data_IF_284444841318
#
_entry.id   IF_284444841318
#
_cell.length_a   1.000
_cell.length_b   1.000
_cell.length_c   1.000
_cell.angle_alpha   90.00
_cell.angle_beta   90.00
_cell.angle_gamma   90.00
#
_symmetry.space_group_name_H-M   'P 1'
#
loop_
_entity.id
_entity.type
_entity.pdbx_description
1 polymer ?
#
# COMPACT_ATOMS: atom_id res chain seq x y z
N UNK A 1 22.39 7.60 20.54
CA UNK A 1 22.77 7.44 19.48
C UNK A 1 22.02 8.74 18.25
N UNK A 2 22.59 8.85 17.46
CA UNK A 2 22.08 10.19 16.36
C UNK A 2 21.30 9.36 15.51
N UNK A 3 21.06 7.81 15.05
CA UNK A 3 20.33 6.95 14.53
C UNK A 3 19.85 6.20 14.88
N UNK A 4 18.85 5.47 15.21
CA UNK A 4 18.10 4.02 15.58
C UNK A 4 17.34 3.28 14.58
N UNK A 5 17.14 1.93 15.25
CA UNK A 5 15.90 1.48 14.67
C UNK A 5 15.56 0.96 14.94
N UNK A 6 13.90 0.47 14.79
CA UNK A 6 12.80 -0.27 15.77
C UNK A 6 12.52 -1.56 14.54
N UNK A 7 12.43 -2.85 14.45
CA UNK A 7 11.19 -3.50 14.12
C UNK A 7 10.35 -4.08 14.94
N UNK A 8 8.99 -4.58 14.22
CA UNK A 8 7.95 -4.85 14.57
C UNK A 8 7.30 -6.08 13.95
N UNK A 9 7.43 -7.38 14.51
CA UNK A 9 6.63 -8.22 13.79
C UNK A 9 5.73 -8.65 14.80
N UNK A 10 4.94 -9.57 13.58
CA UNK A 10 3.49 -10.22 14.22
C UNK A 10 2.72 -9.27 15.29
N UNK A 11 2.54 -7.89 14.59
CA UNK A 11 1.06 -7.01 14.89
C UNK A 11 0.51 -7.67 14.44
N UNK A 12 -1.08 -7.07 15.03
CA UNK A 12 -1.82 -7.04 14.14
C UNK A 12 -1.97 -5.92 13.19
N UNK A 13 -3.11 -5.69 12.52
CA UNK A 13 -3.08 -4.43 11.60
C UNK A 13 -2.70 -2.92 12.32
N UNK A 14 -1.62 -2.49 12.40
CA UNK A 14 -1.48 -1.21 12.55
C UNK A 14 -1.69 -0.12 11.83
N UNK A 15 -2.86 0.22 11.55
CA UNK A 15 -3.46 1.32 10.63
C UNK A 15 -2.59 2.05 9.77
N UNK A 16 -3.18 3.53 10.07
CA UNK A 16 -2.50 5.05 8.76
C UNK A 16 -0.69 4.28 9.49
N UNK A 17 0.26 4.09 8.57
CA UNK A 17 1.56 4.51 8.81
C UNK A 17 1.98 5.93 9.20
N UNK A 18 1.53 6.91 8.28
CA UNK A 18 1.66 7.63 8.87
C UNK A 18 1.78 8.50 10.14
N UNK A 19 0.78 7.58 11.14
CA UNK A 19 0.63 8.03 12.48
C UNK A 19 1.62 7.41 13.35
N UNK A 20 2.57 6.80 13.09
CA UNK A 20 3.68 6.20 13.63
C UNK A 20 4.89 6.90 13.12
N UNK A 21 5.18 7.62 11.86
CA UNK A 21 5.60 8.96 11.64
C UNK A 21 5.61 10.00 11.99
N UNK A 22 4.84 10.60 12.38
CA UNK A 22 4.12 11.86 13.01
C UNK A 22 4.40 11.67 14.46
N UNK A 23 4.75 10.87 15.06
CA UNK A 23 5.43 10.59 16.08
C UNK A 23 6.64 10.79 16.35
N UNK A 24 7.42 10.47 15.54
CA UNK A 24 9.03 10.19 15.45
C UNK A 24 8.75 12.17 14.83
N UNK A 25 8.09 12.42 14.23
CA UNK A 25 8.71 14.17 13.73
C UNK A 25 8.19 14.83 14.55
N UNK A 26 6.90 14.82 15.48
CA UNK A 26 6.36 15.15 16.79
C UNK A 26 7.79 15.44 17.65
N UNK A 27 8.64 14.44 17.72
CA UNK A 27 9.53 13.97 18.80
C UNK A 27 11.13 14.41 17.39
N UNK A 28 10.84 15.30 16.12
CA UNK A 28 12.07 16.08 16.23
C UNK A 28 12.95 15.13 15.00
N UNK A 29 12.90 13.91 14.78
CA UNK A 29 13.21 12.96 14.09
C UNK A 29 12.44 12.50 12.15
N UNK A 30 13.81 12.58 11.82
CA UNK A 30 12.92 11.75 10.26
C UNK A 30 13.32 10.31 10.91
N UNK A 31 11.77 9.91 9.90
CA UNK A 31 11.61 8.22 10.10
C UNK A 31 11.17 7.72 9.01
N UNK A 32 11.71 6.48 8.47
CA UNK A 32 11.31 5.62 7.06
C UNK A 32 10.74 4.29 7.88
N UNK A 33 9.69 3.87 6.84
CA UNK A 33 8.77 2.83 7.71
C UNK A 33 8.78 1.88 6.14
N UNK A 34 9.29 0.83 6.24
CA UNK A 34 8.98 -0.44 5.42
C UNK A 34 7.78 -1.35 6.11
N UNK A 35 6.89 -1.70 5.51
CA UNK A 35 5.84 -2.47 6.40
C UNK A 35 5.18 -3.49 4.95
N UNK A 36 5.06 -4.37 5.86
CA UNK A 36 4.44 -5.82 5.02
C UNK A 36 2.87 -6.21 5.34
N UNK A 37 2.51 -6.99 4.69
CA UNK A 37 1.25 -7.70 5.40
C UNK A 37 1.36 -8.91 5.53
N UNK A 38 1.22 -9.63 6.31
CA UNK A 38 1.71 -10.86 6.29
C UNK A 38 0.40 -12.20 6.11
N UNK A 39 0.85 -12.94 5.10
CA UNK A 39 -0.40 -14.15 5.13
C UNK A 39 -1.42 -13.80 3.81
N UNK A 40 -1.54 -12.35 3.09
CA UNK A 40 -2.98 -12.08 2.95
C UNK A 40 -2.34 -11.60 1.94
N UNK A 41 -1.93 -12.44 0.60
CA UNK A 41 -1.89 -11.90 -0.91
C UNK A 41 -2.93 -11.15 -1.71
N UNK A 42 -2.66 -9.90 -2.03
CA UNK A 42 -3.93 -9.35 -3.18
C UNK A 42 -3.26 -8.55 -3.82
N UNK A 43 -1.78 -8.17 -4.46
CA UNK A 43 -0.99 -7.87 -5.48
C UNK A 43 0.04 -8.66 -5.71
N UNK A 44 -0.32 -8.69 -7.26
CA UNK A 44 0.78 -9.38 -8.32
C UNK A 44 1.80 -8.67 -8.21
N UNK A 45 3.10 -9.54 -8.72
CA UNK A 45 4.15 -8.77 -9.26
C UNK A 45 3.91 -8.25 -10.47
N UNK A 46 4.84 -7.21 -11.08
CA UNK A 46 5.16 -7.31 -12.26
C UNK A 46 5.23 -7.93 -13.15
N UNK A 47 4.66 -8.40 -14.23
CA UNK A 47 4.39 -9.44 -15.13
C UNK A 47 3.72 -11.13 -14.81
N UNK A 48 3.24 -10.77 -13.37
CA UNK A 48 2.63 -11.76 -13.15
C UNK A 48 0.96 -11.46 -13.21
N UNK A 49 0.17 -12.48 -12.53
CA UNK A 49 -1.18 -12.31 -13.31
C UNK A 49 -2.41 -12.72 -11.83
N UNK A 50 -1.40 -13.37 -10.68
CA UNK A 50 -1.91 -12.87 -9.39
C UNK A 50 -1.48 -12.85 -8.21
N UNK A 51 -2.13 -12.79 -7.49
CA UNK A 51 -1.42 -12.32 -6.22
C UNK A 51 -0.44 -12.78 -5.28
N UNK A 52 0.37 -12.12 -4.87
CA UNK A 52 1.94 -12.86 -4.02
C UNK A 52 1.99 -11.79 -2.74
N UNK A 53 1.94 -10.57 -2.91
CA UNK A 53 2.03 -10.02 -1.58
C UNK A 53 0.84 -8.78 -1.47
N UNK A 54 0.98 -8.31 0.19
CA UNK A 54 0.09 -7.32 0.51
C UNK A 54 0.24 -6.03 0.08
N UNK A 55 -0.53 -4.69 0.12
CA UNK A 55 -0.61 -3.57 -0.20
C UNK A 55 0.85 -3.16 0.06
N UNK A 56 1.78 -3.53 0.72
CA UNK A 56 3.20 -3.24 1.52
C UNK A 56 3.21 -1.98 1.44
N UNK A 57 2.78 -1.07 2.62
CA UNK A 57 3.11 0.26 2.30
C UNK A 57 4.68 0.75 2.73
N UNK A 58 4.85 2.22 2.13
CA UNK A 58 6.23 2.49 2.66
C UNK A 58 5.63 4.18 2.96
N UNK A 59 6.57 4.70 4.13
CA UNK A 59 6.01 5.73 4.76
C UNK A 59 7.20 6.11 5.13
N UNK A 60 7.69 7.82 4.88
CA UNK A 60 8.66 9.04 5.30
C UNK A 60 8.18 9.97 5.80
N UNK A 61 9.18 10.88 6.57
CA UNK A 61 8.36 12.45 7.34
C UNK A 61 9.68 12.86 7.36
N UNK A 62 9.60 14.14 7.43
CA UNK A 62 10.58 15.30 6.86
C UNK A 62 9.87 15.70 8.44
N UNK A 63 10.28 16.69 9.69
CA UNK A 63 10.12 17.31 10.48
C UNK A 63 10.16 18.74 10.25
N UNK A 64 9.22 19.51 10.46
CA UNK A 64 9.75 21.36 10.04
C UNK A 64 9.37 21.84 11.10
N UNK A 65 10.26 22.74 11.62
CA UNK A 65 9.81 23.93 13.05
C UNK A 65 8.67 25.12 12.61
N UNK A 66 7.43 24.70 13.50
CA UNK A 66 6.21 25.76 13.49
C UNK A 66 5.22 24.95 12.11
N UNK A 67 5.56 24.05 11.90
CA UNK A 67 4.92 23.96 10.91
C UNK A 67 4.21 22.14 10.52
N UNK A 68 3.95 21.77 9.67
CA UNK A 68 3.33 20.15 9.85
C UNK A 68 4.69 19.77 8.83
N UNK A 69 4.72 18.55 9.30
CA UNK A 69 5.84 17.25 8.65
C UNK A 69 5.45 17.25 7.13
N UNK A 70 6.77 17.23 6.23
CA UNK A 70 6.45 16.60 4.78
C UNK A 70 6.11 15.21 5.07
N UNK A 71 4.95 14.75 4.81
CA UNK A 71 4.65 13.18 4.90
C UNK A 71 4.16 12.61 3.80
N UNK A 72 4.93 11.34 3.44
CA UNK A 72 4.58 10.54 2.14
C UNK A 72 4.11 9.19 3.27
N UNK A 73 3.19 9.29 2.56
CA UNK A 73 2.31 7.27 3.17
C UNK A 73 1.18 7.17 2.14
N UNK A 74 1.88 6.00 1.78
CA UNK A 74 1.35 5.45 0.66
C UNK A 74 1.23 3.89 0.97
N UNK A 75 -0.04 3.09 0.47
CA UNK A 75 0.36 1.33 -0.28
C UNK A 75 1.04 1.38 -1.39
N UNK A 76 2.21 0.20 -1.58
CA UNK A 76 2.87 -0.16 -3.15
C UNK A 76 1.50 -0.55 -4.19
N UNK A 77 0.26 -0.41 -4.07
CA UNK A 77 -0.51 -0.94 -4.97
C UNK A 77 -1.02 0.23 -5.50
N UNK A 78 -1.19 0.06 -6.91
CA UNK A 78 -1.43 0.67 -7.59
C UNK A 78 -2.93 1.99 -7.35
N UNK A 79 -4.12 1.15 -6.10
CA UNK A 79 -4.68 1.88 -5.75
C UNK A 79 -5.17 1.11 -3.88
N UNK A 80 -5.16 1.81 -3.35
CA UNK A 80 -5.45 1.04 -1.95
C UNK A 80 -6.76 -0.02 -2.27
N UNK A 81 -6.66 -0.92 -1.68
CA UNK A 81 -7.84 -2.23 -1.29
C UNK A 81 -9.28 -1.17 -1.00
N UNK A 82 -9.00 -0.61 0.18
CA UNK A 82 -10.16 0.17 0.55
C UNK A 82 -10.93 1.17 -0.29
N UNK A 83 -10.02 1.48 -1.51
CA UNK A 83 -11.00 2.09 -2.57
C UNK A 83 -11.15 1.83 -3.49
N UNK A 84 -11.05 0.69 -3.92
CA UNK A 84 -12.16 -0.79 -4.72
C UNK A 84 -13.12 -0.98 -3.80
N UNK A 85 -13.11 -0.90 -2.65
CA UNK A 85 -14.31 -1.52 -1.67
C UNK A 85 -15.16 -0.08 -2.03
N UNK A 86 -14.87 0.85 -1.70
CA UNK A 86 -15.53 2.41 -2.06
C UNK A 86 -16.51 2.63 -3.10
N UNK A 87 -15.38 2.03 -4.26
CA UNK A 87 -15.98 1.95 -5.77
C UNK A 87 -17.09 1.09 -5.80
N UNK A 88 -16.56 -0.66 -5.37
CA UNK A 88 -17.80 -1.45 -5.42
C UNK A 88 -18.83 -0.95 -4.97
N UNK A 89 -19.11 -0.35 -3.98
CA UNK A 89 -20.18 -0.11 -2.62
C UNK A 89 -20.83 1.33 -3.83
N UNK A 90 -20.01 2.34 -4.05
CA UNK A 90 -21.01 2.91 -5.22
C UNK A 90 -21.44 2.62 -6.61
N UNK A 91 -21.09 1.45 -6.93
CA UNK A 91 -21.41 0.94 -8.30
C UNK A 91 -20.81 1.65 -9.40
N UNK A 92 -19.05 2.33 -8.90
CA UNK A 92 -18.42 3.23 -10.23
C UNK A 92 -17.32 2.33 -10.70
N UNK A 93 -16.34 2.59 -11.71
CA UNK A 93 -15.25 1.84 -11.66
C UNK A 93 -14.52 2.58 -11.15
N UNK A 94 -13.16 1.77 -11.04
CA UNK A 94 -11.88 2.46 -10.50
C UNK A 94 -11.13 3.02 -11.82
N UNK A 95 -10.03 3.76 -11.82
CA UNK A 95 -9.01 3.90 -12.78
C UNK A 95 -8.73 2.67 -13.40
N UNK A 96 -8.27 2.99 -15.10
CA UNK A 96 -7.17 1.97 -15.96
C UNK A 96 -6.35 1.90 -14.68
N UNK A 97 -5.82 0.55 -15.07
CA UNK A 97 -4.24 0.44 -14.79
C UNK A 97 -3.93 -0.30 -13.19
N UNK A 98 -5.20 -0.24 -12.43
CA UNK A 98 -5.09 -0.77 -10.95
C UNK A 98 -5.02 -2.14 -10.78
N UNK A 99 -6.52 -2.25 -11.65
CA UNK A 99 -6.91 -4.14 -11.15
C UNK A 99 -6.91 -5.08 -12.44
N UNK A 100 -6.51 -6.32 -12.30
CA UNK A 100 -6.46 -7.31 -12.94
C UNK A 100 -7.39 -8.21 -12.60
N UNK A 101 -8.23 -8.94 -13.42
CA UNK A 101 -9.43 -10.31 -12.99
C UNK A 101 -8.84 -11.73 -12.66
N UNK A 102 -9.22 -12.46 -12.32
CA UNK A 102 -8.93 -14.05 -12.02
C UNK A 102 -7.99 -14.50 -12.68
N UNK A 103 -8.35 -13.87 -14.70
CA UNK A 103 -7.45 -14.41 -15.76
C UNK A 103 -6.37 -13.59 -15.97
N UNK A 104 -6.03 -12.80 -14.98
CA UNK A 104 -5.11 -11.74 -15.26
C UNK A 104 -5.48 -10.85 -16.69
N UNK A 105 -6.12 -10.28 -16.43
CA UNK A 105 -7.00 -9.38 -17.42
C UNK A 105 -6.77 -8.26 -17.41
N UNK A 106 -6.37 -6.84 -17.68
CA UNK A 106 -6.89 -5.30 -16.87
C UNK A 106 -8.13 -5.28 -17.17
N UNK A 107 -8.15 -4.79 -15.95
CA UNK A 107 -10.45 -4.82 -15.53
C UNK A 107 -9.86 -3.16 -14.92
N UNK A 108 -11.20 -2.46 -15.06
CA UNK A 108 -12.02 -1.06 -14.20
C UNK A 108 -13.00 -1.61 -13.25
N UNK A 109 -13.46 -2.91 -13.60
CA UNK A 109 -14.19 -3.07 -12.52
C UNK A 109 -14.12 -3.46 -10.57
N UNK A 110 -14.31 -3.00 -9.75
CA UNK A 110 -13.92 -2.68 -8.25
C UNK A 110 -14.73 -4.85 -8.35
N UNK A 111 -15.50 -5.13 -9.16
CA UNK A 111 -15.81 -6.58 -8.05
C UNK A 111 -14.92 -7.07 -7.81
N UNK A 112 -13.68 -7.76 -8.83
CA UNK A 112 -12.49 -8.61 -8.79
C UNK A 112 -12.27 -8.56 -7.45
N UNK A 113 -12.22 -7.44 -6.43
CA UNK A 113 -11.78 -7.48 -5.25
C UNK A 113 -12.51 -7.81 -4.00
N UNK A 114 -13.85 -7.53 -4.58
CA UNK A 114 -14.87 -7.87 -3.51
C UNK A 114 -15.70 -9.18 -3.85
N UNK A 115 -15.12 -9.71 -4.84
CA UNK A 115 -16.41 -11.15 -4.85
C UNK A 115 -15.94 -11.94 -6.19
N UNK A 116 -16.38 -13.28 -5.33
CA UNK A 116 -15.46 -14.79 -6.13
C UNK A 116 -15.94 -14.77 -7.60
N UNK A 117 -15.03 -15.07 -8.44
CA UNK A 117 -13.99 -15.32 -8.47
C UNK A 117 -12.64 -13.44 -8.48
N UNK A 118 -11.74 -13.96 -7.22
CA UNK A 118 -11.22 -13.02 -6.95
C UNK A 118 -10.32 -12.43 -7.73
N UNK A 119 -9.94 -11.60 -8.17
CA UNK A 119 -8.60 -11.08 -9.26
C UNK A 119 -7.56 -10.21 -8.20
N UNK A 120 -6.82 -9.27 -8.62
CA UNK A 120 -5.51 -8.67 -8.09
C UNK A 120 -5.52 -7.73 -8.29
N UNK A 121 -5.06 -6.62 -7.48
CA UNK A 121 -4.33 -5.51 -7.30
C UNK A 121 -2.96 -5.75 -7.63
N UNK A 122 -2.76 -4.33 -9.33
CA UNK A 122 -1.43 -4.12 -9.72
C UNK A 122 -0.36 -3.06 -8.94
N UNK A 123 0.99 -3.06 -8.72
CA UNK A 123 1.51 -2.46 -8.63
C UNK A 123 1.74 -1.10 -8.96
N UNK A 124 2.10 0.26 -8.44
CA UNK A 124 2.08 1.68 -8.83
C UNK A 124 3.26 1.63 -9.41
N UNK A 125 2.90 2.30 -11.02
CA UNK A 125 3.85 2.73 -12.02
C UNK A 125 4.99 0.95 -12.31
N UNK A 126 3.48 0.25 -12.37
CA UNK A 126 4.69 -1.42 -12.87
C UNK A 126 5.41 -1.98 -11.92
N UNK A 127 7.18 -2.19 -12.82
CA UNK A 127 8.37 -2.36 -12.45
C UNK A 127 8.40 -1.30 -10.65
N UNK A 128 8.36 -0.02 -10.76
CA UNK A 128 8.91 1.01 -9.58
C UNK A 128 7.96 0.35 -8.57
N UNK A 129 6.51 0.13 -8.45
CA UNK A 129 5.78 0.03 -7.24
C UNK A 129 6.39 -1.41 -7.04
N UNK A 130 6.41 -2.26 -7.75
CA UNK A 130 6.76 -4.10 -7.57
C UNK A 130 7.75 -3.45 -6.58
N UNK A 131 9.12 -3.08 -7.94
CA UNK A 131 10.48 -3.12 -6.83
C UNK A 131 9.91 -2.90 -4.96
N UNK A 132 9.13 -1.66 -5.05
CA UNK A 132 9.43 -0.93 -3.96
C UNK A 132 8.63 -2.13 -2.48
N UNK A 133 7.33 -2.42 -3.26
CA UNK A 133 6.47 -3.58 -2.44
C UNK A 133 7.71 -4.99 -1.98
N UNK A 134 8.20 -5.15 -2.65
CA UNK A 134 9.38 -6.39 -2.66
C UNK A 134 10.76 -6.11 -1.62
N UNK A 135 10.85 -5.12 -1.16
CA UNK A 135 11.74 -3.96 -0.11
C UNK A 135 11.15 -4.23 1.07
#
# INVERSE_FOLDING_TARGET
HGIAAVALHNSHHIGRIGYWAEQCAAAGFVSIHFVSVVGIPMVAPFHGRDSRFGTNPFCVVFPRKDNFPLLLDYATSAIAFGKTRVAWHKGVPVPPGCLIDVNGMPTTNPAVMQESPLGSLLTFAEHKGYALAAM
#
